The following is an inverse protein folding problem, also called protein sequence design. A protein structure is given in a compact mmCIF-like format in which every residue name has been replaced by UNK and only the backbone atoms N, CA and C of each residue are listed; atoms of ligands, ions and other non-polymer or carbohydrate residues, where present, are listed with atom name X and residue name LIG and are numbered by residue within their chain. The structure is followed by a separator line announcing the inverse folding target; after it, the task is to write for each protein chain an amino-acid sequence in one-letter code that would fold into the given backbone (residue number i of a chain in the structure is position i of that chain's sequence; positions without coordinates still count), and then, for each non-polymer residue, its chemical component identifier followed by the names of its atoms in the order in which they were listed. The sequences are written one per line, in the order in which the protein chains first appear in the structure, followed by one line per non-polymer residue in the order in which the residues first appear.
data_IF_950255267897
#
_entry.id   IF_950255267897
#
_cell.length_a   1.000
_cell.length_b   1.000
_cell.length_c   1.000
_cell.angle_alpha   90.00
_cell.angle_beta   90.00
_cell.angle_gamma   90.00
#
_symmetry.space_group_name_H-M   'P 1'
#
loop_
_entity.id
_entity.type
_entity.pdbx_description
1 polymer ?
#
# COMPACT_ATOMS: atom_id res chain seq x y z
N UNK A 1 15.24 5.49 22.48
CA UNK A 1 16.68 6.49 23.25
C UNK A 1 15.76 6.35 24.65
N UNK A 2 17.19 5.89 25.51
CA UNK A 2 16.81 5.74 26.52
C UNK A 2 17.07 7.67 27.13
N UNK A 3 17.72 8.06 26.47
CA UNK A 3 18.18 9.57 26.45
C UNK A 3 18.78 10.01 25.28
N UNK A 4 18.03 11.30 24.69
CA UNK A 4 18.30 12.18 23.60
C UNK A 4 17.23 11.96 22.56
N UNK A 5 17.81 12.23 21.42
CA UNK A 5 17.12 11.76 19.69
C UNK A 5 17.96 10.24 19.77
N UNK A 6 17.25 9.72 18.81
CA UNK A 6 17.77 8.73 18.43
C UNK A 6 18.79 9.04 17.04
N UNK A 7 19.88 8.35 17.52
CA UNK A 7 20.75 8.85 15.72
C UNK A 7 21.17 7.57 14.70
N UNK A 8 19.93 7.79 13.80
CA UNK A 8 19.74 6.98 12.48
C UNK A 8 20.98 6.34 12.38
N UNK A 9 21.89 7.08 12.18
CA UNK A 9 23.15 7.21 11.21
C UNK A 9 24.12 6.22 12.36
N UNK A 10 24.14 6.03 13.56
CA UNK A 10 24.87 5.30 14.55
C UNK A 10 24.50 4.03 14.25
N UNK A 11 23.05 3.88 14.79
CA UNK A 11 22.40 2.75 14.87
C UNK A 11 22.85 1.51 13.54
N UNK A 12 22.52 2.50 12.31
CA UNK A 12 22.71 1.89 11.13
C UNK A 12 24.31 1.23 11.49
N UNK A 13 25.10 1.92 11.33
CA UNK A 13 26.34 1.76 11.38
C UNK A 13 26.91 0.11 12.24
N UNK A 14 26.35 0.45 14.04
CA UNK A 14 26.66 -0.52 14.45
C UNK A 14 25.99 -1.79 13.86
N UNK A 15 24.41 -1.63 13.61
CA UNK A 15 23.67 -2.72 13.27
C UNK A 15 24.46 -3.63 11.79
N UNK A 16 25.08 -2.85 10.99
CA UNK A 16 25.70 -3.16 9.86
C UNK A 16 27.20 -4.07 9.91
N UNK A 17 27.81 -3.62 11.39
CA UNK A 17 28.96 -4.64 10.94
C UNK A 17 28.51 -5.76 12.16
N UNK A 18 27.10 -6.29 11.93
CA UNK A 18 26.66 -7.83 12.63
C UNK A 18 26.55 -8.57 11.76
N UNK A 19 26.56 -8.29 10.36
CA UNK A 19 26.59 -9.25 9.82
C UNK A 19 25.34 -10.13 9.80
N UNK A 20 24.47 -9.44 9.61
CA UNK A 20 22.20 -9.69 9.65
C UNK A 20 21.72 -9.53 8.56
N UNK A 21 22.35 -9.04 7.63
CA UNK A 21 21.60 -9.08 6.52
C UNK A 21 21.16 -7.52 6.11
N UNK A 22 20.03 -7.27 5.22
CA UNK A 22 19.51 -6.19 4.84
C UNK A 22 19.29 -5.51 6.08
N UNK A 23 19.50 -4.19 6.25
CA UNK A 23 19.04 -3.35 7.91
C UNK A 23 18.31 -2.03 7.23
N UNK A 24 17.43 -1.70 7.62
CA UNK A 24 16.85 -0.94 7.35
C UNK A 24 16.00 -0.03 8.92
N UNK A 25 16.86 1.31 9.03
CA UNK A 25 16.64 1.84 9.89
C UNK A 25 15.74 3.62 9.93
N UNK A 26 14.96 3.28 10.77
CA UNK A 26 13.22 4.79 9.91
C UNK A 26 13.28 4.85 11.37
N UNK A 27 13.35 6.66 11.27
CA UNK A 27 12.08 7.20 12.10
C UNK A 27 10.84 6.77 12.19
N UNK A 28 10.45 6.88 13.32
CA UNK A 28 8.80 6.02 13.79
C UNK A 28 8.24 7.02 14.60
N UNK A 29 7.45 7.67 14.07
CA UNK A 29 6.68 9.05 15.30
C UNK A 29 7.64 9.94 15.90
N UNK A 30 7.82 10.03 16.77
CA UNK A 30 8.61 10.52 17.67
C UNK A 30 9.92 10.72 17.42
N UNK A 31 11.15 11.57 17.03
CA UNK A 31 12.53 11.83 17.16
C UNK A 31 13.23 10.67 18.17
N UNK A 32 13.10 10.08 19.20
CA UNK A 32 13.67 9.43 20.25
C UNK A 32 13.09 7.96 19.55
N UNK A 33 12.03 7.54 18.86
CA UNK A 33 11.23 6.10 18.49
C UNK A 33 12.23 6.26 16.91
N UNK A 34 12.41 4.39 17.12
CA UNK A 34 13.17 4.39 15.61
C UNK A 34 12.25 2.86 15.37
N UNK A 35 12.17 2.59 13.83
CA UNK A 35 11.91 1.34 13.92
C UNK A 35 12.81 0.34 13.09
N UNK A 36 13.51 -0.66 13.36
CA UNK A 36 14.66 -1.06 12.84
C UNK A 36 13.49 -2.20 11.93
N UNK A 37 14.70 -2.48 11.00
CA UNK A 37 13.87 -3.48 9.80
C UNK A 37 15.10 -4.41 9.89
N UNK A 38 14.97 -5.96 9.64
CA UNK A 38 15.96 -6.55 9.83
C UNK A 38 15.77 -7.51 8.61
N UNK A 39 16.23 -7.88 6.97
CA UNK A 39 15.63 -9.10 6.37
C UNK A 39 15.85 -10.86 7.09
N UNK A 40 15.02 -11.23 6.41
CA UNK A 40 15.30 -12.74 6.70
C UNK A 40 16.66 -13.07 6.53
N UNK A 41 16.86 -13.97 7.33
CA UNK A 41 18.20 -14.91 7.05
C UNK A 41 18.06 -16.56 6.83
N UNK A 42 18.81 -16.64 5.87
CA UNK A 42 18.88 -18.34 5.10
C UNK A 42 19.47 -19.07 5.91
N UNK A 43 19.31 -18.88 7.34
CA UNK A 43 20.36 -19.41 8.69
C UNK A 43 19.92 -20.56 9.40
N UNK A 44 18.38 -21.21 8.76
CA UNK A 44 17.99 -22.44 9.66
C UNK A 44 16.92 -21.88 10.61
N UNK A 45 16.14 -22.48 11.78
CA UNK A 45 15.36 -22.31 12.40
C UNK A 45 15.41 -21.67 13.41
N UNK A 46 16.59 -21.35 14.05
CA UNK A 46 16.95 -20.28 14.88
C UNK A 46 17.18 -18.94 14.52
N UNK A 47 17.49 -18.39 13.09
CA UNK A 47 17.86 -17.49 12.84
C UNK A 47 17.43 -15.98 12.99
N UNK A 48 16.28 -16.39 12.90
CA UNK A 48 15.18 -14.71 13.32
C UNK A 48 16.10 -14.76 15.30
N UNK A 49 15.91 -15.24 15.78
CA UNK A 49 15.68 -15.29 17.67
C UNK A 49 17.67 -14.93 17.62
N UNK A 50 18.43 -15.22 16.73
CA UNK A 50 19.87 -14.97 16.88
C UNK A 50 20.14 -13.62 16.55
N UNK A 51 19.27 -13.10 15.27
CA UNK A 51 19.35 -11.75 15.51
C UNK A 51 18.77 -10.78 15.76
N UNK A 52 17.61 -11.06 16.69
CA UNK A 52 17.10 -10.34 17.54
C UNK A 52 17.88 -10.01 19.24
N UNK A 53 18.52 -11.54 19.23
CA UNK A 53 19.78 -11.44 20.62
C UNK A 53 21.28 -10.54 20.20
N UNK A 54 21.53 -10.17 18.84
CA UNK A 54 22.75 -9.44 18.47
C UNK A 54 22.21 -8.27 18.55
N UNK A 55 20.81 -7.90 17.79
CA UNK A 55 20.52 -6.68 17.80
C UNK A 55 20.19 -6.27 19.15
N UNK A 56 19.29 -6.96 20.46
CA UNK A 56 19.60 -6.38 21.75
C UNK A 56 20.78 -6.27 22.34
N UNK A 57 21.82 -7.08 22.17
CA UNK A 57 23.08 -7.27 22.89
C UNK A 57 23.43 -5.86 22.75
N UNK A 58 24.02 -5.27 21.45
CA UNK A 58 24.15 -4.22 21.11
C UNK A 58 23.63 -3.03 21.54
N UNK A 59 22.16 -2.54 21.22
CA UNK A 59 21.41 -1.70 21.31
C UNK A 59 20.97 -1.39 23.17
N UNK A 60 20.28 -2.37 24.00
CA UNK A 60 19.50 -2.37 25.32
C UNK A 60 20.07 -1.70 25.78
N UNK A 61 21.38 -1.49 26.13
CA UNK A 61 22.18 -0.43 27.08
C UNK A 61 21.33 1.18 26.65
N UNK A 62 21.57 1.76 25.20
CA UNK A 62 20.44 2.98 25.02
C UNK A 62 19.53 2.96 24.68
N UNK A 63 18.75 1.87 24.23
CA UNK A 63 17.42 1.96 23.31
C UNK A 63 16.90 0.99 24.53
N UNK A 64 15.35 1.19 24.38
CA UNK A 64 14.53 0.17 25.00
C UNK A 64 13.75 -0.26 23.70
N UNK A 65 13.02 -1.68 24.31
CA UNK A 65 12.67 -2.59 23.23
C UNK A 65 11.30 -2.04 23.13
N UNK A 66 10.28 -1.81 22.68
CA UNK A 66 8.86 -1.67 23.14
C UNK A 66 8.20 -2.22 22.58
N UNK A 67 8.76 -3.26 21.16
CA UNK A 67 7.64 -4.18 20.44
C UNK A 67 8.65 -4.61 19.48
N UNK A 68 8.74 -6.47 19.74
CA UNK A 68 9.50 -6.64 18.49
C UNK A 68 8.70 -7.66 17.83
N UNK A 69 8.87 -7.57 16.44
CA UNK A 69 7.59 -8.25 15.77
C UNK A 69 8.44 -9.54 14.48
N UNK A 70 8.59 -10.51 14.67
CA UNK A 70 9.10 -11.65 14.04
C UNK A 70 8.09 -12.03 12.69
N UNK A 71 8.09 -11.67 11.76
CA UNK A 71 7.53 -12.40 10.56
C UNK A 71 8.58 -13.16 10.23
N UNK A 72 7.93 -15.06 10.17
CA UNK A 72 8.46 -15.89 9.24
C UNK A 72 8.30 -15.84 7.74
N UNK A 73 9.41 -16.34 7.13
CA UNK A 73 10.10 -16.28 5.73
C UNK A 73 8.47 -16.96 5.01
N UNK A 74 8.21 -18.09 5.54
CA UNK A 74 6.67 -18.65 4.94
C UNK A 74 5.48 -18.14 5.46
N UNK A 75 5.41 -17.41 6.08
CA UNK A 75 4.18 -16.45 6.50
C UNK A 75 4.62 -15.24 5.47
N UNK A 76 5.41 -14.47 5.30
CA UNK A 76 5.74 -13.58 4.51
C UNK A 76 5.35 -13.56 3.16
N UNK A 77 5.93 -14.76 2.67
CA UNK A 77 5.83 -15.49 1.20
C UNK A 77 3.96 -15.49 0.64
N UNK A 78 3.33 -16.38 1.89
CA UNK A 78 1.77 -16.71 1.66
C UNK A 78 1.48 -15.44 1.76
N UNK A 79 1.59 -14.09 2.68
CA UNK A 79 1.11 -13.19 2.88
C UNK A 79 1.01 -12.28 1.49
N UNK A 80 2.32 -12.41 0.49
CA UNK A 80 2.71 -11.60 -0.55
C UNK A 80 1.77 -12.27 -1.25
N UNK A 81 2.02 -13.90 -1.71
CA UNK A 81 0.90 -14.51 -2.47
C UNK A 81 -0.41 -14.13 -2.53
N UNK A 82 -1.26 -14.05 -1.52
CA UNK A 82 -2.48 -14.10 -1.26
C UNK A 82 -2.87 -12.98 -1.19
N UNK A 83 -1.95 -11.82 -1.25
CA UNK A 83 -2.51 -10.42 -1.27
C UNK A 83 -2.14 -10.23 -2.86
N UNK A 84 -1.40 -10.62 -3.82
CA UNK A 84 -1.81 -10.25 -5.23
C UNK A 84 -2.62 -11.23 -5.33
N UNK A 85 -3.35 -11.91 -5.64
CA UNK A 85 -3.78 -13.03 -5.79
C UNK A 85 -5.33 -12.67 -5.16
N UNK A 86 -5.65 -12.03 -4.11
CA UNK A 86 -6.96 -10.74 -3.96
C UNK A 86 -7.20 -9.79 -4.78
N UNK A 87 -5.82 -9.19 -4.73
CA UNK A 87 -5.81 -7.30 -5.69
C UNK A 87 -6.07 -8.02 -7.01
N UNK A 88 -5.89 -9.43 -7.61
CA UNK A 88 -6.04 -9.23 -9.04
C UNK A 88 -7.67 -9.76 -9.13
N UNK A 89 -7.93 -10.92 -8.44
CA UNK A 89 -9.66 -11.37 -8.45
C UNK A 89 -10.34 -10.04 -7.83
N UNK A 90 -10.06 -9.05 -7.10
CA UNK A 90 -10.48 -7.82 -6.78
C UNK A 90 -10.63 -7.10 -8.86
N UNK A 91 -9.71 -6.71 -9.19
CA UNK A 91 -9.26 -6.08 -10.15
C UNK A 91 -10.21 -6.87 -11.36
N UNK A 92 -10.40 -8.27 -11.30
CA UNK A 92 -11.08 -8.93 -12.12
C UNK A 92 -12.93 -8.94 -11.83
N UNK A 93 -13.31 -8.76 -10.82
CA UNK A 93 -14.55 -8.54 -10.24
C UNK A 93 -15.09 -7.27 -10.36
N UNK A 94 -14.05 -6.29 -10.52
CA UNK A 94 -14.52 -5.40 -11.21
C UNK A 94 -14.38 -4.94 -12.66
N UNK A 95 -13.82 -5.33 -13.61
CA UNK A 95 -13.34 -5.37 -14.86
C UNK A 95 -15.54 -5.79 -15.06
N UNK A 96 -15.29 -7.36 -14.56
CA UNK A 96 -16.84 -8.32 -14.84
C UNK A 96 -18.11 -7.38 -14.61
N UNK A 97 -18.09 -6.33 -13.47
CA UNK A 97 -18.80 -5.60 -13.06
C UNK A 97 -19.13 -4.76 -13.75
N UNK A 98 -18.17 -3.75 -14.10
CA UNK A 98 -18.57 -2.68 -15.22
C UNK A 98 -18.40 -3.00 -16.39
N UNK A 99 -18.08 -4.18 -16.95
CA UNK A 99 -18.31 -4.28 -18.37
C UNK A 99 -19.55 -5.15 -18.36
N UNK A 100 -20.60 -5.60 -17.78
CA UNK A 100 -22.26 -5.84 -17.43
C UNK A 100 -23.01 -4.82 -17.50
N UNK A 101 -22.05 -3.71 -16.39
CA UNK A 101 -22.93 -2.46 -15.67
C UNK A 101 -23.23 -1.60 -17.40
N UNK A 102 -22.09 -1.51 -17.79
CA UNK A 102 -21.84 0.05 -18.74
C UNK A 102 -21.07 -0.57 -20.37
N UNK A 103 -21.36 0.51 -21.23
CA UNK A 103 -20.50 0.11 -22.77
C UNK A 103 -18.96 -0.36 -22.42
N UNK A 104 -18.55 -1.15 -23.12
CA UNK A 104 -17.44 -1.21 -23.06
C UNK A 104 -16.00 -0.29 -22.97
N UNK A 105 -16.31 0.54 -23.70
CA UNK A 105 -15.61 2.09 -23.69
C UNK A 105 -15.38 2.36 -22.21
N UNK A 106 -16.34 2.48 -21.65
CA UNK A 106 -16.39 2.92 -20.06
C UNK A 106 -15.57 1.71 -19.43
N UNK A 107 -15.46 0.93 -19.13
CA UNK A 107 -14.98 -0.62 -19.23
C UNK A 107 -13.22 -0.22 -18.67
N UNK A 108 -12.71 -0.09 -20.12
CA UNK A 108 -11.61 0.41 -20.65
C UNK A 108 -11.22 1.92 -19.44
N UNK A 109 -11.96 2.73 -19.70
CA UNK A 109 -11.46 3.64 -18.81
C UNK A 109 -11.73 3.23 -17.20
N UNK A 110 -12.38 2.95 -16.49
CA UNK A 110 -11.88 2.56 -15.26
C UNK A 110 -11.30 1.82 -14.86
N UNK A 111 -10.77 0.99 -15.87
CA UNK A 111 -9.69 -0.19 -15.58
C UNK A 111 -8.51 0.47 -15.39
N UNK A 112 -8.22 1.73 -16.68
CA UNK A 112 -6.75 2.19 -16.64
C UNK A 112 -6.80 3.20 -15.29
N UNK A 113 -7.76 3.95 -14.90
CA UNK A 113 -7.84 4.94 -13.62
C UNK A 113 -7.90 3.46 -12.39
N UNK A 114 -8.17 2.96 -12.27
CA UNK A 114 -7.63 1.72 -11.02
C UNK A 114 -6.64 1.29 -11.00
N UNK A 115 -6.04 0.93 -12.19
CA UNK A 115 -4.44 0.53 -12.22
C UNK A 115 -3.40 1.38 -12.00
N UNK A 116 -4.05 2.52 -12.19
CA UNK A 116 -3.27 4.18 -12.08
C UNK A 116 -3.33 4.27 -10.82
N UNK A 117 -4.32 4.24 -9.99
CA UNK A 117 -4.59 4.25 -8.45
C UNK A 117 -3.59 3.27 -7.59
N UNK A 118 -3.73 1.74 -7.96
CA UNK A 118 -2.94 0.97 -7.43
C UNK A 118 -1.13 0.95 -7.20
N UNK A 119 -1.43 1.55 -8.87
CA UNK A 119 0.50 1.70 -8.68
C UNK A 119 0.69 3.64 -8.22
N UNK A 120 -0.05 3.76 -8.14
CA UNK A 120 1.00 5.49 -7.40
C UNK A 120 0.44 4.81 -6.00
N UNK A 121 -0.43 3.94 -5.75
CA UNK A 121 -0.17 3.93 -4.11
C UNK A 121 0.79 3.18 -3.36
N UNK A 122 0.70 2.07 -4.68
CA UNK A 122 2.15 1.04 -4.45
C UNK A 122 3.65 1.93 -4.38
N UNK A 123 3.81 2.88 -5.77
CA UNK A 123 4.49 3.59 -5.77
C UNK A 123 5.00 4.34 -4.61
N UNK A 124 3.73 5.14 -4.19
CA UNK A 124 3.72 5.93 -2.62
C UNK A 124 4.88 4.76 -1.28
N UNK A 125 4.27 3.47 -0.99
CA UNK A 125 4.81 2.92 -0.64
C UNK A 125 6.67 2.55 -0.30
N UNK A 126 6.89 1.85 -2.18
CA UNK A 126 8.16 1.82 -2.23
C UNK A 126 9.21 3.65 -1.60
N UNK A 127 8.39 4.55 -2.21
CA UNK A 127 9.10 5.91 -2.17
C UNK A 127 9.48 6.13 -1.17
N UNK A 128 8.50 5.88 0.08
CA UNK A 128 8.52 6.32 1.44
C UNK A 128 9.24 5.58 2.38
N UNK A 129 9.17 4.04 1.78
CA UNK A 129 9.61 2.90 2.57
C UNK A 129 9.18 1.86 3.86
N UNK A 130 7.89 2.54 3.60
CA UNK A 130 7.06 1.82 4.43
C UNK A 130 6.81 0.47 4.01
N UNK A 131 6.84 0.27 5.53
CA UNK A 131 6.08 -1.81 5.19
C UNK A 131 4.95 -1.89 4.79
N UNK A 132 4.67 -2.57 3.45
CA UNK A 132 3.90 -3.57 3.09
C UNK A 132 3.52 -4.62 3.92
N UNK A 133 1.94 -4.81 4.43
CA UNK A 133 1.63 -5.89 5.38
C UNK A 133 0.35 -5.85 4.66
N UNK A 134 -0.58 -6.47 5.71
CA UNK A 134 -1.92 -6.92 5.49
C UNK A 134 -2.56 -6.09 6.21
N UNK A 135 -2.37 -5.04 7.00
CA UNK A 135 -3.64 -3.74 7.21
C UNK A 135 -2.62 -2.46 5.85
N UNK A 136 -1.99 -2.36 5.21
CA UNK A 136 -1.52 -1.76 4.22
C UNK A 136 -2.24 -2.15 2.78
N UNK A 137 -2.38 -3.76 2.66
CA UNK A 137 -3.57 -4.40 1.52
C UNK A 137 -4.29 -4.02 1.78
N UNK A 138 -5.46 -4.16 2.80
CA UNK A 138 -6.53 -3.62 3.39
C UNK A 138 -7.06 -2.10 2.91
N UNK A 139 -5.87 -1.92 3.35
CA UNK A 139 -5.96 -0.20 2.94
C UNK A 139 -6.04 0.30 1.54
N UNK A 140 -5.16 -0.18 0.41
CA UNK A 140 -5.08 -0.34 -0.81
C UNK A 140 -6.56 -0.82 -1.69
N UNK A 141 -7.21 -1.92 -1.05
CA UNK A 141 -8.55 -2.41 -1.65
C UNK A 141 -10.00 -1.68 -1.27
N UNK A 142 -9.73 -0.44 0.35
CA UNK A 142 -10.42 -0.28 0.68
C UNK A 142 -10.36 1.57 -0.14
N UNK A 143 -9.15 2.14 -0.65
CA UNK A 143 -8.84 3.23 -1.59
C UNK A 143 -9.75 2.84 -2.66
N UNK A 144 -9.04 2.08 -3.44
CA UNK A 144 -9.68 1.19 -4.52
C UNK A 144 -11.43 1.46 -4.68
N UNK A 145 -11.73 0.73 -3.51
CA UNK A 145 -13.29 0.70 -3.32
C UNK A 145 -14.35 2.24 -3.54
N UNK A 146 -13.51 3.51 -3.07
CA UNK A 146 -13.72 4.38 -2.91
C UNK A 146 -13.90 5.20 -4.08
N UNK A 147 -12.17 4.90 -5.04
CA UNK A 147 -11.99 5.76 -6.65
C UNK A 147 -12.85 5.00 -7.70
N UNK A 148 -13.33 3.64 -7.15
CA UNK A 148 -14.08 3.10 -8.46
C UNK A 148 -15.50 3.83 -8.22
N UNK A 149 -15.70 3.63 -6.50
CA UNK A 149 -17.25 4.41 -6.55
C UNK A 149 -17.55 5.60 -7.26
N UNK A 150 -16.80 6.37 -6.82
CA UNK A 150 -16.57 8.22 -7.51
C UNK A 150 -16.49 7.57 -9.27
N UNK A 151 -15.97 6.70 -9.31
CA UNK A 151 -16.11 6.46 -11.36
C UNK A 151 -17.36 5.98 -11.39
N UNK A 152 -18.25 5.11 -10.56
CA UNK A 152 -19.22 4.60 -11.25
C UNK A 152 -20.23 5.42 -11.27
N UNK A 153 -20.22 6.53 -10.04
CA UNK A 153 -20.97 7.50 -10.03
C UNK A 153 -21.62 8.67 -11.30
N UNK A 154 -20.28 9.10 -11.59
CA UNK A 154 -19.74 9.87 -13.16
C UNK A 154 -20.77 8.93 -13.87
N UNK A 155 -19.85 8.17 -14.51
CA UNK A 155 -20.67 7.48 -15.46
C UNK A 155 -22.10 6.70 -15.48
N UNK A 156 -22.76 6.65 -14.52
CA UNK A 156 -23.87 6.61 -14.51
C UNK A 156 -24.49 7.76 -14.77
N UNK A 157 -24.29 9.24 -14.53
CA UNK A 157 -24.98 10.11 -14.62
C UNK A 157 -24.28 10.31 -16.32
N UNK A 158 -23.38 10.12 -16.88
CA UNK A 158 -22.85 10.34 -18.25
C UNK A 158 -23.81 9.26 -19.23
N UNK A 159 -24.12 8.51 -18.79
CA UNK A 159 -25.39 7.71 -19.54
C UNK A 159 -26.61 8.34 -18.86
N UNK A 160 -27.06 8.32 -18.32
CA UNK A 160 -28.25 9.45 -17.58
C UNK A 160 -28.30 10.44 -18.99
N UNK A 161 -27.40 11.62 -19.00
CA UNK A 161 -27.31 12.83 -19.77
C UNK A 161 -27.47 12.26 -21.50
N UNK A 162 -26.53 10.90 -21.86
CA UNK A 162 -26.98 10.93 -22.82
C UNK A 162 -28.05 9.91 -23.64
N UNK A 163 -29.06 9.30 -22.61
CA UNK A 163 -30.28 9.26 -22.60
C UNK A 163 -31.30 10.59 -23.43
N UNK A 164 -31.17 11.92 -22.10
CA UNK A 164 -31.98 12.32 -22.15
C UNK A 164 -31.40 13.70 -22.72
N UNK A 165 -30.45 14.04 -23.58
CA UNK A 165 -29.95 14.64 -24.89
C UNK A 165 -28.91 14.29 -25.73
N UNK A 166 -29.80 14.03 -26.35
CA UNK A 166 -29.35 12.89 -27.77
C UNK A 166 -28.64 13.75 -28.97
N UNK A 167 -29.11 15.01 -28.88
CA UNK A 167 -28.41 15.92 -29.80
C UNK A 167 -27.15 16.65 -29.19
N UNK A 168 -27.11 16.67 -28.26
CA UNK A 168 -25.79 17.45 -27.45
C UNK A 168 -24.69 16.90 -27.71
N UNK A 169 -23.22 17.77 -28.34
CA UNK A 169 -22.23 17.48 -28.53
C UNK A 169 -21.81 16.46 -27.14
N UNK A 170 -20.73 15.46 -27.50
CA UNK A 170 -20.20 14.46 -26.51
C UNK A 170 -19.26 15.38 -25.54
N UNK A 171 -18.53 16.67 -25.75
CA UNK A 171 -17.53 16.77 -24.85
C UNK A 171 -18.10 18.10 -23.99
N UNK A 172 -19.40 18.39 -24.42
CA UNK A 172 -20.16 19.26 -23.67
C UNK A 172 -21.34 18.69 -22.71
N UNK A 173 -21.52 17.17 -22.88
CA UNK A 173 -22.40 16.27 -22.57
C UNK A 173 -21.13 15.86 -21.01
N UNK A 174 -20.28 15.84 -21.32
CA UNK A 174 -19.11 14.81 -20.40
C UNK A 174 -18.72 15.91 -19.42
N UNK A 175 -18.65 17.17 -19.76
CA UNK A 175 -18.05 18.57 -19.09
C UNK A 175 -20.07 18.50 -17.77
N UNK A 176 -20.75 18.37 -18.66
CA UNK A 176 -22.16 18.86 -17.56
C UNK A 176 -22.12 17.87 -16.47
N UNK A 177 -21.85 16.48 -17.01
CA UNK A 177 -22.01 15.29 -16.35
C UNK A 177 -21.06 15.28 -14.80
N UNK A 178 -20.00 15.63 -15.76
CA UNK A 178 -18.43 15.75 -14.17
C UNK A 178 -18.72 17.08 -13.55
N UNK A 179 -19.14 17.99 -13.67
CA UNK A 179 -20.14 19.31 -12.82
C UNK A 179 -20.98 19.24 -12.39
N UNK A 180 -22.26 18.59 -12.97
CA UNK A 180 -23.19 17.79 -11.92
C UNK A 180 -22.61 16.65 -10.91
N UNK A 181 -21.54 15.77 -10.53
CA UNK A 181 -21.38 15.12 -9.56
C UNK A 181 -19.76 15.52 -8.79
N UNK A 182 -19.55 16.68 -8.95
CA UNK A 182 -18.52 16.93 -8.50
C UNK A 182 -18.68 17.27 -7.18
N UNK A 183 -20.03 17.89 -6.99
CA UNK A 183 -20.39 18.18 -5.50
C UNK A 183 -20.70 16.75 -4.53
N UNK A 184 -20.72 15.70 -5.10
CA UNK A 184 -21.36 14.45 -4.48
C UNK A 184 -19.75 13.27 -4.44
N UNK A 185 -18.52 13.62 -5.18
CA UNK A 185 -17.36 13.01 -4.76
C UNK A 185 -16.51 14.09 -4.63
#
# INVERSE_FOLDING_TARGET
AKQGNADLGDIRNRLSELNIGEIQVQQFGAPNDVLIRVGTQDAGENAEQTVIDKVRGELQDQYDFRRVEVVGPTVSGELAKQGTIAMLIALVGILLYVWFRFEWQFAVGAIIATVHDVVMTIGFFVLTGLEFNQSSLAAILTIIGYSLNDTIVVYDRVREDLRRYKKMPLPQLLNNAINETLSRT
#
